data_IF_035939281954
#
_entry.id   IF_035939281954
#
_cell.length_a   1.000
_cell.length_b   1.000
_cell.length_c   1.000
_cell.angle_alpha   90.00
_cell.angle_beta   90.00
_cell.angle_gamma   90.00
#
_symmetry.space_group_name_H-M   'P 1'
#
loop_
_entity.id
_entity.type
_entity.pdbx_description
1 polymer ?
#
# COMPACT_ATOMS: atom_id res chain seq x y z
N UNK A 1 12.71 21.92 17.10
CA UNK A 1 13.02 22.72 15.70
C UNK A 1 13.79 21.89 14.61
N UNK A 2 14.73 20.95 15.31
CA UNK A 2 15.20 20.20 14.65
C UNK A 2 14.63 18.53 14.38
N UNK A 3 14.31 18.20 15.58
CA UNK A 3 13.16 17.13 15.46
C UNK A 3 11.82 17.61 14.47
N UNK A 4 11.48 18.30 14.64
CA UNK A 4 10.34 18.88 14.01
C UNK A 4 11.05 18.96 12.43
N UNK A 5 11.90 19.37 12.03
CA UNK A 5 12.26 19.67 10.17
C UNK A 5 12.60 18.12 10.27
N UNK A 6 13.08 17.21 10.82
CA UNK A 6 13.31 15.87 10.61
C UNK A 6 11.80 15.14 10.05
N UNK A 7 10.90 15.43 11.11
CA UNK A 7 9.10 14.38 11.40
C UNK A 7 8.67 15.21 9.68
N UNK A 8 8.66 16.77 9.59
CA UNK A 8 8.27 17.43 8.28
C UNK A 8 8.48 16.33 7.32
N UNK A 9 10.42 16.10 7.04
CA UNK A 9 10.88 15.88 6.26
C UNK A 9 10.61 14.67 5.82
N UNK A 10 10.67 13.32 6.83
CA UNK A 10 9.60 12.17 6.47
C UNK A 10 8.63 11.79 6.16
N UNK A 11 8.02 13.30 6.66
CA UNK A 11 6.28 12.69 5.94
C UNK A 11 6.72 12.90 4.76
N UNK A 12 7.18 14.34 4.38
CA UNK A 12 7.16 14.74 2.83
C UNK A 12 7.67 13.53 2.14
N UNK A 13 9.01 12.93 2.30
CA UNK A 13 9.42 11.82 1.89
C UNK A 13 8.96 10.59 1.46
N UNK A 14 7.76 10.20 2.72
CA UNK A 14 7.09 9.15 2.65
C UNK A 14 5.69 9.06 1.79
N UNK A 15 5.03 11.06 1.29
CA UNK A 15 4.14 10.94 0.48
C UNK A 15 4.96 11.44 -0.81
N UNK A 16 6.52 12.02 -0.85
CA UNK A 16 6.83 12.02 -1.84
C UNK A 16 6.70 11.30 -3.12
N UNK A 17 6.65 9.99 -2.98
CA UNK A 17 6.65 8.82 -4.12
C UNK A 17 5.05 8.98 -4.99
N UNK A 18 4.09 8.98 -3.92
CA UNK A 18 2.91 8.94 -4.12
C UNK A 18 2.71 10.32 -5.29
N UNK A 19 3.41 11.79 -4.97
CA UNK A 19 3.15 12.76 -5.93
C UNK A 19 3.40 12.61 -7.29
N UNK A 20 4.80 12.11 -7.59
CA UNK A 20 4.62 12.03 -9.11
C UNK A 20 3.59 10.68 -9.82
N UNK A 21 3.43 9.43 -8.88
CA UNK A 21 2.63 8.92 -9.56
C UNK A 21 0.90 9.21 -9.76
N UNK A 22 0.63 9.95 -8.67
CA UNK A 22 -0.78 10.67 -8.63
C UNK A 22 -0.56 11.83 -9.84
N UNK A 23 0.66 12.57 -10.16
CA UNK A 23 0.67 14.01 -11.15
C UNK A 23 0.98 13.57 -12.75
N UNK A 24 1.54 12.55 -12.56
CA UNK A 24 2.18 12.04 -13.96
C UNK A 24 1.81 10.40 -14.87
N UNK A 25 1.24 9.61 -13.66
CA UNK A 25 0.85 7.72 -13.88
C UNK A 25 -0.46 7.78 -14.01
N UNK A 26 -1.31 8.22 -13.06
CA UNK A 26 -2.69 7.56 -12.42
C UNK A 26 -3.87 8.02 -12.79
N UNK A 27 -3.52 9.66 -12.92
CA UNK A 27 -4.90 10.50 -13.02
C UNK A 27 -5.35 10.72 -14.68
N UNK A 28 -4.49 10.77 -15.71
CA UNK A 28 -4.75 10.67 -17.09
C UNK A 28 -5.81 9.91 -17.60
N UNK A 29 -6.44 8.95 -16.91
CA UNK A 29 -7.26 8.44 -17.12
C UNK A 29 -8.66 7.78 -16.08
N UNK A 30 -9.57 8.33 -16.13
CA UNK A 30 -10.77 8.02 -15.09
C UNK A 30 -10.64 6.55 -14.77
N UNK A 31 -10.65 5.69 -15.98
CA UNK A 31 -10.89 4.12 -15.16
C UNK A 31 -9.36 4.16 -14.68
N UNK A 32 -8.22 4.36 -14.62
CA UNK A 32 -7.25 3.95 -13.70
C UNK A 32 -7.29 4.33 -12.17
N UNK A 33 -8.16 5.85 -12.16
CA UNK A 33 -8.29 6.44 -10.82
C UNK A 33 -9.55 5.15 -10.25
N UNK A 34 -10.45 4.57 -11.00
CA UNK A 34 -11.59 4.00 -10.21
C UNK A 34 -10.97 2.58 -10.10
N UNK A 35 -9.80 2.31 -10.63
CA UNK A 35 -9.28 0.83 -10.23
C UNK A 35 -7.81 1.36 -9.26
N UNK A 36 -7.75 2.44 -9.22
CA UNK A 36 -6.63 2.56 -7.61
C UNK A 36 -7.57 2.75 -6.75
N UNK A 37 -9.21 3.01 -6.68
CA UNK A 37 -9.73 2.75 -5.54
C UNK A 37 -10.07 1.80 -4.89
N UNK A 38 -10.50 0.61 -6.21
CA UNK A 38 -10.90 -0.67 -6.20
C UNK A 38 -9.50 -1.37 -5.47
N UNK A 39 -8.28 -1.36 -5.86
CA UNK A 39 -7.24 -1.80 -5.81
C UNK A 39 -6.84 -1.67 -3.97
N UNK A 40 -7.45 -0.04 -3.61
CA UNK A 40 -7.31 0.36 -2.05
C UNK A 40 -7.82 -0.79 -1.20
N UNK A 41 -9.23 -0.58 -1.39
CA UNK A 41 -10.42 -1.72 -1.14
C UNK A 41 -9.84 -2.78 -0.78
N UNK A 42 -9.80 -3.63 -2.31
CA UNK A 42 -9.08 -4.71 -2.00
C UNK A 42 -7.80 -4.90 -1.25
N UNK A 43 -7.09 -3.87 -0.85
CA UNK A 43 -5.85 -3.96 0.40
C UNK A 43 -6.39 -4.40 1.32
N UNK A 44 -7.54 -3.68 1.66
CA UNK A 44 -7.85 -3.07 2.99
C UNK A 44 -8.47 -4.42 3.62
N UNK A 45 -9.51 -4.92 2.86
CA UNK A 45 -9.75 -6.22 2.98
C UNK A 45 -9.09 -7.38 3.20
N UNK A 46 -7.55 -7.45 2.39
CA UNK A 46 -6.74 -8.41 2.70
C UNK A 46 -6.13 -8.34 4.24
N UNK A 47 -5.60 -6.70 3.96
CA UNK A 47 -5.26 -6.48 5.75
C UNK A 47 -6.74 -6.98 6.94
N UNK A 48 -7.81 -6.74 7.00
CA UNK A 48 -8.99 -7.28 7.53
C UNK A 48 -9.06 -8.56 7.39
N UNK A 49 -8.78 -9.74 6.91
CA UNK A 49 -8.59 -11.12 6.67
C UNK A 49 -7.66 -11.27 7.51
N UNK A 50 -6.66 -11.07 6.91
CA UNK A 50 -5.50 -11.18 7.67
C UNK A 50 -5.00 -10.85 8.97
N UNK A 51 -5.47 -9.91 9.28
CA UNK A 51 -6.11 -9.35 11.06
C UNK A 51 -6.64 -10.20 11.60
N UNK A 52 -7.80 -10.63 11.19
CA UNK A 52 -8.97 -11.90 12.00
C UNK A 52 -8.02 -13.15 12.13
N UNK A 53 -7.15 -13.71 10.97
CA UNK A 53 -6.39 -14.33 11.13
C UNK A 53 -5.30 -14.89 12.08
N UNK A 54 -4.72 -13.25 12.33
CA UNK A 54 -3.65 -13.59 13.42
C UNK A 54 -4.01 -13.05 14.82
N UNK A 55 -5.25 -12.47 15.17
CA UNK A 55 -6.01 -12.11 16.01
C UNK A 55 -6.55 -13.78 16.91
N UNK A 56 -6.69 -14.63 15.95
CA UNK A 56 -7.14 -15.78 16.50
C UNK A 56 -6.28 -16.97 16.51
N UNK A 57 -5.06 -17.02 15.58
CA UNK A 57 -3.85 -17.61 15.27
C UNK A 57 -3.18 -17.42 16.39
N UNK A 58 -2.97 -16.42 16.99
CA UNK A 58 -1.94 -15.71 17.62
C UNK A 58 -1.64 -16.45 19.50
N UNK A 59 -3.24 -17.04 19.63
CA UNK A 59 -3.59 -17.56 21.01
C UNK A 59 -3.27 -19.24 20.48
N UNK A 60 -2.77 -19.15 19.27
CA UNK A 60 -1.99 -21.00 19.60
C UNK A 60 -0.73 -21.04 18.73
N UNK A 61 -0.55 -19.92 18.29
CA UNK A 61 1.03 -20.10 17.49
C UNK A 61 1.75 -18.73 17.45
N UNK A 62 2.77 -18.62 18.39
CA UNK A 62 3.11 -17.15 18.65
C UNK A 62 4.00 -16.12 17.79
N UNK A 63 4.41 -16.93 16.83
CA UNK A 63 4.97 -16.17 15.88
C UNK A 63 4.87 -15.33 14.49
N UNK A 64 5.23 -14.04 14.72
CA UNK A 64 5.05 -12.92 14.08
C UNK A 64 5.11 -12.79 12.71
N UNK A 65 6.48 -13.80 12.44
CA UNK A 65 6.67 -14.05 11.00
C UNK A 65 5.87 -14.96 9.97
N UNK A 66 5.36 -15.84 10.65
CA UNK A 66 4.26 -16.64 10.31
C UNK A 66 2.79 -15.65 9.63
N UNK A 67 2.32 -14.77 10.81
CA UNK A 67 1.59 -14.37 10.42
C UNK A 67 2.30 -13.31 9.07
N UNK A 68 2.68 -12.75 9.09
CA UNK A 68 3.16 -11.59 8.08
C UNK A 68 3.48 -12.51 6.46
N UNK A 69 3.82 -13.72 6.49
CA UNK A 69 3.73 -14.61 5.45
C UNK A 69 2.39 -14.75 5.05
N UNK A 70 1.41 -15.17 6.28
CA UNK A 70 -0.02 -15.07 5.64
C UNK A 70 -0.70 -13.73 5.21
N UNK A 71 -0.38 -12.88 5.50
CA UNK A 71 -0.30 -11.70 4.89
C UNK A 71 -0.15 -11.36 3.10
N UNK A 72 1.22 -11.78 3.50
CA UNK A 72 1.36 -11.77 1.96
C UNK A 72 0.79 -12.66 0.91
N UNK A 73 0.44 -13.83 1.65
CA UNK A 73 0.03 -14.70 0.42
C UNK A 73 -1.43 -14.42 0.35
N UNK A 74 -2.41 -13.62 1.18
CA UNK A 74 -3.62 -13.46 1.43
C UNK A 74 -3.46 -12.50 0.15
N UNK A 75 -2.89 -11.34 0.45
CA UNK A 75 -2.77 -9.91 -0.37
C UNK A 75 -2.49 -10.50 -2.47
N UNK A 76 -1.43 -11.78 -2.35
CA UNK A 76 -1.37 -12.52 -3.37
C UNK A 76 -2.99 -13.15 -4.10
N UNK A 77 -3.12 -13.63 -3.12
CA UNK A 77 -4.74 -14.38 -3.83
C UNK A 77 -5.76 -13.63 -3.54
N UNK A 78 -6.22 -12.58 -3.63
CA UNK A 78 -6.72 -11.09 -3.56
C UNK A 78 -6.49 -10.59 -4.72
N UNK A 79 -4.93 -9.91 -5.19
CA UNK A 79 -4.53 -9.57 -6.20
C UNK A 79 -4.68 -10.66 -7.97
N UNK A 80 -5.17 -11.89 -7.71
CA UNK A 80 -5.09 -13.11 -8.76
C UNK A 80 -7.31 -12.88 -8.51
N UNK A 81 -7.70 -13.07 -7.91
CA UNK A 81 -9.07 -12.72 -8.02
C UNK A 81 -9.53 -11.32 -8.48
N UNK A 82 -9.16 -10.06 -7.84
CA UNK A 82 -9.25 -9.10 -8.54
C UNK A 82 -9.33 -9.06 -10.08
N UNK A 83 -7.95 -9.53 -10.81
CA UNK A 83 -7.75 -9.72 -11.96
C UNK A 83 -9.01 -10.28 -12.50
N UNK A 84 -9.44 -11.27 -11.86
CA UNK A 84 -10.67 -12.41 -12.51
C UNK A 84 -12.04 -11.36 -12.47
N UNK A 85 -11.98 -11.19 -11.42
CA UNK A 85 -13.25 -10.02 -11.69
C UNK A 85 -13.57 -9.05 -12.67
N UNK A 86 -12.31 -8.33 -12.68
CA UNK A 86 -12.23 -7.35 -14.15
C UNK A 86 -12.25 -8.12 -15.09
N UNK A 87 -11.67 -9.22 -15.46
CA UNK A 87 -11.75 -9.62 -16.86
C UNK A 87 -12.85 -10.28 -17.16
N UNK A 88 -13.40 -11.18 -15.94
CA UNK A 88 -15.13 -11.17 -16.51
C UNK A 88 -15.75 -10.03 -17.39
N UNK A 89 -15.86 -8.69 -16.20
CA UNK A 89 -16.37 -7.55 -16.46
C UNK A 89 -15.95 -6.90 -18.00
N UNK A 90 -14.70 -6.88 -17.96
CA UNK A 90 -14.35 -6.45 -19.13
C UNK A 90 -15.00 -6.90 -20.63
N UNK A 91 -15.11 -8.47 -20.53
CA UNK A 91 -15.69 -9.41 -21.72
C UNK A 91 -17.03 -9.41 -21.40
N UNK A 92 -17.49 -9.25 -20.26
CA UNK A 92 -18.92 -8.76 -20.90
C UNK A 92 -19.50 -7.76 -20.77
N UNK A 93 -18.62 -6.44 -20.91
CA UNK A 93 -18.87 -4.99 -21.47
C UNK A 93 -18.49 -5.51 -22.77
N UNK A 94 -17.38 -5.79 -23.54
CA UNK A 94 -17.25 -5.82 -24.91
C UNK A 94 -18.32 -6.89 -25.73
N UNK A 95 -18.79 -8.14 -24.84
CA UNK A 95 -19.87 -8.44 -25.29
C UNK A 95 -21.04 -7.60 -25.60
N UNK A 96 -21.39 -6.62 -25.05
CA UNK A 96 -22.96 -6.02 -24.65
C UNK A 96 -22.58 -4.88 -25.67
N UNK A 97 -21.11 -4.11 -25.96
CA UNK A 97 -21.08 -3.22 -26.95
C UNK A 97 -20.93 -4.21 -28.66
N UNK A 98 -21.49 -5.19 -28.82
CA UNK A 98 -21.61 -5.85 -29.88
C UNK A 98 -22.03 -5.03 -31.10
N UNK A 99 -21.98 -3.59 -31.24
CA UNK A 99 -22.04 -2.67 -32.31
C UNK A 99 -21.07 -1.53 -32.82
N UNK A 100 -19.34 -1.87 -32.71
CA UNK A 100 -18.34 -1.55 -33.76
C UNK A 100 -17.27 -2.51 -34.00
N UNK A 101 -16.98 -2.39 -34.79
CA UNK A 101 -15.50 -3.52 -35.53
C UNK A 101 -14.89 -3.25 -34.74
N UNK A 102 -13.52 -4.35 -34.96
CA UNK A 102 -12.60 -4.20 -34.73
C UNK A 102 -11.79 -3.69 -33.39
N UNK A 103 -12.06 -4.02 -31.87
CA UNK A 103 -10.95 -3.65 -31.37
C UNK A 103 -9.60 -4.57 -31.63
N UNK A 104 -8.72 -4.64 -32.00
CA UNK A 104 -7.49 -5.39 -32.41
C UNK A 104 -6.77 -5.62 -31.14
N UNK A 105 -6.71 -6.81 -30.49
CA UNK A 105 -5.96 -7.56 -29.58
C UNK A 105 -4.80 -6.56 -28.69
N UNK A 106 -3.94 -5.37 -29.55
CA UNK A 106 -3.39 -4.63 -28.69
C UNK A 106 -4.12 -3.52 -28.00
N UNK A 107 -5.41 -3.69 -28.45
CA UNK A 107 -6.40 -2.07 -27.21
C UNK A 107 -6.84 -3.10 -25.79
N UNK A 108 -6.81 -4.35 -26.23
CA UNK A 108 -7.32 -4.93 -24.80
C UNK A 108 -5.98 -5.02 -24.11
N UNK A 109 -4.84 -5.29 -24.49
CA UNK A 109 -3.80 -5.71 -23.94
C UNK A 109 -3.13 -4.18 -23.05
N UNK A 110 -3.20 -3.07 -24.00
CA UNK A 110 -2.90 -1.40 -23.23
C UNK A 110 -4.19 -1.24 -22.47
N UNK A 111 -5.45 -1.54 -22.42
CA UNK A 111 -6.46 -1.53 -21.58
C UNK A 111 -5.89 -2.14 -20.19
N UNK A 112 -5.29 -2.97 -20.39
CA UNK A 112 -5.19 -4.17 -18.77
C UNK A 112 -4.39 -3.66 -18.05
N UNK A 113 -2.89 -3.01 -19.26
CA UNK A 113 -2.13 -2.07 -18.44
C UNK A 113 -2.42 -1.02 -18.09
N UNK A 114 -3.08 -0.25 -18.18
CA UNK A 114 -3.90 0.93 -17.69
C UNK A 114 -4.75 0.56 -16.14
N UNK A 115 -5.66 -0.44 -16.49
CA UNK A 115 -6.18 -0.60 -15.17
C UNK A 115 -5.50 -1.58 -14.27
N UNK A 116 -4.09 -2.43 -14.65
CA UNK A 116 -3.59 -3.14 -13.71
C UNK A 116 -2.40 -2.35 -12.85
N UNK A 117 -2.09 -1.22 -13.42
CA UNK A 117 -1.44 0.26 -13.03
C UNK A 117 -2.03 0.30 -12.17
N UNK A 118 -3.18 0.72 -12.31
CA UNK A 118 -4.75 1.29 -11.42
C UNK A 118 -4.94 0.55 -9.97
N UNK A 119 -4.65 -0.39 -10.25
CA UNK A 119 -4.87 -1.48 -9.12
C UNK A 119 -3.54 -1.71 -8.57
N UNK A 120 -2.96 -1.49 -9.03
CA UNK A 120 -1.17 -1.72 -8.15
C UNK A 120 -0.88 -0.40 -7.52
N UNK A 121 -0.96 0.67 -7.51
CA UNK A 121 -1.24 1.65 -7.57
C UNK A 121 -2.19 2.21 -6.00
N UNK A 122 -3.09 1.47 -6.26
CA UNK A 122 -4.22 1.69 -5.20
C UNK A 122 -3.43 0.42 -3.86
N UNK A 123 -3.42 -0.22 -4.39
CA UNK A 123 -2.66 -1.78 -3.58
C UNK A 123 -1.64 -1.48 -2.81
N UNK A 124 -0.96 -0.61 -3.13
CA UNK A 124 0.86 -0.01 -2.83
C UNK A 124 0.36 1.29 -2.03
N UNK A 125 -0.24 2.20 -1.73
CA UNK A 125 -0.46 2.90 -1.06
C UNK A 125 -1.12 3.20 -0.13
N UNK A 126 -1.70 2.18 0.01
CA UNK A 126 -2.66 1.80 1.55
C UNK A 126 -1.62 1.25 2.44
N UNK A 127 -0.50 0.79 2.04
CA UNK A 127 0.88 0.59 2.97
C UNK A 127 1.22 1.77 3.66
N UNK A 128 1.90 2.46 2.37
CA UNK A 128 2.09 3.49 3.13
C UNK A 128 1.40 4.41 4.19
N UNK A 129 0.19 4.89 3.46
CA UNK A 129 -0.80 5.57 4.76
C UNK A 129 -1.14 4.96 5.92
N UNK A 130 -1.07 3.92 5.90
CA UNK A 130 -0.79 2.74 7.13
C UNK A 130 0.32 3.58 7.91
N UNK A 131 1.11 2.99 7.51
CA UNK A 131 2.76 2.86 7.92
C UNK A 131 3.15 4.79 8.27
N UNK A 132 2.73 5.57 7.47
CA UNK A 132 3.48 6.94 7.78
C UNK A 132 1.72 8.13 8.73
N UNK A 133 0.81 6.91 8.62
CA UNK A 133 -0.08 7.45 9.76
C UNK A 133 0.08 7.61 11.44
N UNK A 134 0.22 6.03 11.63
CA UNK A 134 0.94 5.17 12.72
C UNK A 134 2.34 6.27 13.28
N UNK A 135 2.98 6.47 12.09
CA UNK A 135 3.69 7.15 12.66
C UNK A 135 3.94 9.04 13.10
N UNK A 136 3.18 9.40 12.61
CA UNK A 136 2.59 11.04 12.45
C UNK A 136 1.69 10.60 13.93
N UNK A 137 1.12 9.68 14.51
CA UNK A 137 0.31 9.26 15.65
C UNK A 137 1.40 9.23 16.73
N UNK A 138 2.24 9.08 16.80
CA UNK A 138 3.04 8.50 17.92
C UNK A 138 4.13 9.65 18.07
N UNK A 139 3.67 11.23 17.16
CA UNK A 139 4.99 12.02 17.66
C UNK A 139 3.96 12.76 18.41
N UNK A 140 5.05 13.64 19.25
CA UNK A 140 4.94 13.80 21.30
C UNK A 140 3.70 15.27 20.92
N UNK A 141 3.71 15.70 20.02
CA UNK A 141 3.51 17.16 19.65
C UNK A 141 1.46 16.54 20.25
N UNK A 142 0.60 15.43 20.42
CA UNK A 142 -0.42 15.48 20.57
C UNK A 142 -0.43 14.85 22.18
N UNK A 143 0.62 14.41 23.16
CA UNK A 143 0.64 14.60 24.61
C UNK A 143 1.53 15.85 24.91
N UNK A 144 1.31 16.96 24.67
CA UNK A 144 1.29 18.74 25.44
C UNK A 144 0.22 18.97 25.91
N UNK A 145 0.26 17.87 27.12
CA UNK A 145 -0.34 18.63 28.31
C UNK A 145 -0.77 17.42 29.31
N UNK A 146 0.10 17.86 30.84
CA UNK A 146 -0.85 16.97 32.02
C UNK A 146 0.43 15.81 32.03
N UNK A 147 1.47 15.71 32.79
CA UNK A 147 1.85 14.88 34.03
C UNK A 147 3.21 15.35 34.67
N UNK A 148 2.96 15.72 36.26
CA UNK A 148 3.81 16.61 36.77
C UNK A 148 5.17 15.47 37.06
N UNK A 149 6.68 16.10 36.86
CA UNK A 149 7.99 15.52 37.46
C UNK A 149 7.60 14.99 39.07
N UNK A 150 8.43 13.86 38.71
CA UNK A 150 10.19 14.38 39.28
C UNK A 150 10.92 12.72 39.17
N UNK A 151 10.14 11.56 38.86
CA UNK A 151 11.26 10.28 38.97
C UNK A 151 11.06 9.83 37.34
N UNK A 152 10.36 10.20 36.40
CA UNK A 152 10.35 10.21 35.29
C UNK A 152 11.88 10.27 33.76
N UNK A 153 12.56 11.27 35.09
CA UNK A 153 13.45 11.76 33.95
C UNK A 153 14.46 10.65 33.66
N UNK A 154 14.99 10.04 34.17
CA UNK A 154 15.99 9.41 34.16
C UNK A 154 15.66 8.43 33.17
N UNK A 155 14.40 7.39 33.59
CA UNK A 155 13.69 7.00 32.17
C UNK A 155 13.40 7.44 30.77
N UNK A 156 12.62 8.37 30.84
CA UNK A 156 12.55 9.22 29.75
C UNK A 156 13.93 9.79 29.01
N UNK A 157 14.88 10.06 29.43
CA UNK A 157 16.13 10.30 29.27
C UNK A 157 16.63 9.05 28.51
N UNK A 158 16.97 7.60 29.08
CA UNK A 158 17.09 6.39 28.44
C UNK A 158 16.70 5.93 27.31
N UNK A 159 15.25 5.92 27.24
CA UNK A 159 14.37 5.54 26.67
C UNK A 159 14.15 6.66 25.06
N UNK A 160 14.25 8.02 25.56
CA UNK A 160 14.69 8.93 24.43
C UNK A 160 15.97 9.13 23.87
N UNK A 161 17.00 8.36 24.72
CA UNK A 161 18.50 8.06 24.03
C UNK A 161 18.29 7.00 23.16
N UNK A 162 17.56 6.22 23.31
CA UNK A 162 17.80 5.14 22.88
C UNK A 162 16.83 5.23 21.53
N UNK A 163 15.43 6.03 21.81
CA UNK A 163 14.63 6.38 20.70
C UNK A 163 15.32 7.46 19.61
N UNK A 164 16.08 8.03 20.02
CA UNK A 164 16.69 9.25 19.09
C UNK A 164 18.28 8.33 18.08
N UNK A 165 18.88 7.79 18.75
CA UNK A 165 19.51 6.94 17.90
C UNK A 165 18.99 5.72 16.99
N UNK A 166 17.49 6.01 17.32
CA UNK A 166 17.11 4.58 16.59
C UNK A 166 16.05 5.16 15.44
N UNK A 167 15.70 6.57 15.52
CA UNK A 167 15.12 7.29 14.76
C UNK A 167 15.54 7.66 13.23
N UNK A 168 16.79 8.64 13.50
CA UNK A 168 17.75 8.78 12.33
C UNK A 168 18.02 7.84 11.22
N UNK A 169 18.22 6.72 12.30
CA UNK A 169 18.07 5.44 11.15
C UNK A 169 17.18 4.44 10.48
N UNK A 170 16.47 4.38 11.16
CA UNK A 170 14.90 4.07 10.81
C UNK A 170 14.33 4.89 10.16
N UNK A 171 14.20 6.25 10.22
CA UNK A 171 13.14 7.11 9.59
C UNK A 171 13.73 7.12 7.65
N UNK A 172 15.14 7.35 7.86
CA UNK A 172 15.69 6.84 6.37
C UNK A 172 15.07 5.49 5.61
N UNK A 173 15.38 4.42 6.47
CA UNK A 173 14.75 3.43 5.87
C UNK A 173 13.26 2.92 5.42
N UNK A 174 12.30 3.46 6.69
CA UNK A 174 10.93 3.64 6.24
C UNK A 174 10.50 3.96 5.01
N UNK A 175 11.37 5.71 5.09
CA UNK A 175 10.82 5.81 3.68
C UNK A 175 11.15 5.60 2.64
N UNK A 176 12.62 4.74 2.51
CA UNK A 176 12.94 4.13 1.18
C UNK A 176 12.19 3.03 1.37
N UNK A 177 11.29 2.21 1.99
CA UNK A 177 10.88 1.05 2.61
C UNK A 177 9.67 1.41 1.63
N UNK A 178 8.85 2.77 1.86
CA UNK A 178 7.13 3.12 1.55
C UNK A 178 7.60 3.08 -0.39
N UNK A 179 8.84 4.03 -0.61
CA UNK A 179 8.72 4.29 -1.78
C UNK A 179 9.09 2.53 -3.24
N UNK A 180 9.63 1.79 -2.22
CA UNK A 180 9.96 0.45 -2.99
C UNK A 180 8.94 -0.38 -3.20
N UNK A 181 7.85 -0.07 -2.15
CA UNK A 181 6.91 -0.97 -1.53
C UNK A 181 5.81 -0.57 -2.54
N UNK A 182 5.56 0.85 -3.11
CA UNK A 182 4.66 1.14 -3.83
C UNK A 182 5.36 0.59 -5.42
N UNK A 183 6.34 1.11 -5.87
CA UNK A 183 6.70 0.92 -7.10
C UNK A 183 6.67 -0.27 -7.34
N UNK A 184 6.91 -1.62 -6.29
CA UNK A 184 6.75 -3.03 -6.20
C UNK A 184 5.47 -3.25 -6.56
N UNK A 185 4.85 -2.82 -5.85
CA UNK A 185 3.10 -3.23 -6.10
C UNK A 185 2.75 -2.90 -7.19
N UNK A 186 2.85 -1.73 -7.87
CA UNK A 186 2.50 -1.29 -9.32
C UNK A 186 2.92 -2.25 -10.30
N UNK A 187 4.72 -2.25 -10.26
CA UNK A 187 5.02 -3.04 -11.20
C UNK A 187 4.88 -4.81 -10.82
N UNK A 188 4.68 -5.10 -10.05
CA UNK A 188 4.00 -6.65 -9.73
C UNK A 188 2.50 -7.21 -10.22
N UNK A 189 1.45 -5.88 -9.99
CA UNK A 189 0.75 -6.38 -10.26
C UNK A 189 0.46 -6.01 -12.33
N UNK A 190 1.14 -5.36 -12.90
CA UNK A 190 1.19 -5.17 -13.98
C UNK A 190 1.79 -6.68 -14.64
N UNK A 191 2.74 -7.05 -13.86
CA UNK A 191 3.44 -8.27 -14.68
C UNK A 191 2.42 -9.15 -14.07
N UNK A 192 1.89 -9.52 -12.78
CA UNK A 192 1.13 -11.02 -12.65
C UNK A 192 0.17 -10.85 -13.54
N UNK A 193 -0.86 -9.50 -13.83
CA UNK A 193 -1.82 -9.32 -14.94
C UNK A 193 -1.48 -9.67 -15.97
N UNK A 194 -0.97 -9.57 -16.47
CA UNK A 194 -0.05 -9.57 -18.08
C UNK A 194 0.22 -11.11 -18.06
N UNK A 195 0.78 -11.73 -17.15
CA UNK A 195 1.04 -13.15 -17.49
C UNK A 195 -0.27 -13.97 -16.76
N UNK A 196 -1.18 -13.56 -16.15
CA UNK A 196 -2.48 -14.32 -16.27
C UNK A 196 -3.22 -14.10 -17.48
N UNK A 197 -2.95 -13.10 -18.02
CA UNK A 197 -4.18 -12.88 -19.52
C UNK A 197 -3.35 -13.64 -20.66
N UNK A 198 -1.72 -14.19 -20.35
CA UNK A 198 -1.23 -14.86 -21.62
C UNK A 198 -1.59 -15.94 -21.07
N UNK A 199 -1.81 -16.33 -19.90
CA UNK A 199 -2.03 -17.87 -19.62
C UNK A 199 -3.01 -18.64 -20.12
N UNK A 200 -4.35 -17.44 -19.96
CA UNK A 200 -6.08 -17.42 -19.96
C UNK A 200 -6.36 -17.25 -21.52
N UNK A 201 -5.69 -16.71 -22.37
CA UNK A 201 -6.10 -16.15 -23.90
C UNK A 201 -4.91 -17.70 -24.38
#
# INVERSE_FOLDING_TARGET
MIEDTMNIVTFSFAIGPIIPFLLYGAYFNPIQLAMAFYGAFIQILVILVSSIIWKFGYIYYKNITFYISILFFTQELFRILFYFIIRRNLHRTLNSFKCTKDKSPSEISKCLSDISFGAGFGIGIIFQILFTINNLAENPFNEMSIIDSNNLSFIKKTIIDAFNIKNSRTDNFSVLFSCVNLTFNILWTMLSWKLLHKLTN
#
